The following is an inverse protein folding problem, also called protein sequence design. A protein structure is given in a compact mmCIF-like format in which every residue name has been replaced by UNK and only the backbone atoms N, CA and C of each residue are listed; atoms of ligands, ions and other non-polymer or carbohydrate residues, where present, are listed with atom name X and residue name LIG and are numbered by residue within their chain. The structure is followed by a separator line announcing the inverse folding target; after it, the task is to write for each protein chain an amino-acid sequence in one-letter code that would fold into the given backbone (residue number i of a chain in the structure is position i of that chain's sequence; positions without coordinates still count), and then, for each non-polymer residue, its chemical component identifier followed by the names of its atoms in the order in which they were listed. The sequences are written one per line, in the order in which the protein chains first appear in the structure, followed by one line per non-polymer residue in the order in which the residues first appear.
data_IF_307136529418
#
_entry.id   IF_307136529418
#
_cell.length_a   1.000
_cell.length_b   1.000
_cell.length_c   1.000
_cell.angle_alpha   90.00
_cell.angle_beta   90.00
_cell.angle_gamma   90.00
#
_symmetry.space_group_name_H-M   'P 1'
#
loop_
_entity.id
_entity.type
_entity.pdbx_description
1 polymer ?
#
# COMPACT_ATOMS: atom_id res chain seq x y z
N UNK A 1 46.75 10.85 49.81
CA UNK A 1 46.79 11.03 48.37
C UNK A 1 46.45 9.51 47.31
N UNK A 2 46.02 9.59 46.42
CA UNK A 2 45.45 8.38 45.75
C UNK A 2 43.88 7.48 46.43
N UNK A 3 43.09 7.30 45.59
CA UNK A 3 42.51 7.59 44.07
C UNK A 3 41.03 7.93 44.35
N UNK A 4 40.73 8.63 43.48
CA UNK A 4 39.48 9.44 43.01
C UNK A 4 39.44 8.34 41.70
N UNK A 5 37.89 7.51 41.62
CA UNK A 5 37.51 6.86 40.82
C UNK A 5 36.70 7.80 39.73
N UNK A 6 36.85 8.05 38.93
CA UNK A 6 36.54 9.00 37.46
C UNK A 6 35.67 7.95 36.54
N UNK A 7 34.15 7.73 36.95
CA UNK A 7 33.63 7.21 36.07
C UNK A 7 32.84 7.83 35.25
N UNK A 8 34.27 7.90 33.57
CA UNK A 8 33.58 8.97 32.56
C UNK A 8 32.06 7.93 31.72
N UNK A 9 31.44 8.85 31.95
CA UNK A 9 30.10 8.02 31.32
C UNK A 9 30.49 8.64 29.75
N UNK A 10 30.60 7.50 29.12
CA UNK A 10 30.89 7.59 27.44
C UNK A 10 29.54 7.82 26.81
N UNK A 11 29.04 8.71 27.00
CA UNK A 11 27.82 9.14 25.83
C UNK A 11 27.78 8.20 24.77
N UNK A 12 27.26 7.57 24.60
CA UNK A 12 27.07 6.94 23.14
C UNK A 12 26.19 8.11 22.01
N UNK A 13 26.99 7.82 21.37
CA UNK A 13 26.17 9.04 19.90
C UNK A 13 25.32 7.92 19.52
N UNK A 14 24.51 8.35 19.61
CA UNK A 14 22.78 8.16 18.84
C UNK A 14 23.18 8.82 17.51
N UNK A 15 23.61 7.30 16.91
CA UNK A 15 23.71 7.52 15.23
C UNK A 15 22.17 7.04 15.09
N UNK A 16 21.27 8.18 14.85
CA UNK A 16 20.27 8.12 14.23
C UNK A 16 19.88 7.58 12.66
N UNK A 17 19.64 6.36 13.08
CA UNK A 17 19.61 5.15 12.07
C UNK A 17 18.72 5.60 11.28
N UNK A 18 18.65 6.45 10.30
CA UNK A 18 17.43 6.51 9.50
C UNK A 18 16.75 4.82 9.07
N UNK A 19 16.03 4.37 10.47
CA UNK A 19 15.03 2.68 9.96
C UNK A 19 14.23 3.56 8.42
N UNK A 20 15.29 2.44 7.21
CA UNK A 20 14.09 2.64 6.67
C UNK A 20 13.00 1.91 6.59
N UNK A 21 11.52 2.70 6.20
CA UNK A 21 10.16 2.05 6.75
C UNK A 21 9.85 1.35 5.49
N UNK A 22 10.51 0.17 5.73
CA UNK A 22 10.09 -0.80 4.45
C UNK A 22 8.84 -1.59 5.29
N UNK A 23 7.90 -1.38 4.46
CA UNK A 23 6.30 -2.35 4.67
C UNK A 23 6.40 -2.83 3.86
N UNK A 24 4.94 -3.98 4.42
CA UNK A 24 4.91 -5.59 4.12
C UNK A 24 3.67 -5.84 3.25
N UNK A 25 4.09 -5.66 1.83
CA UNK A 25 3.14 -5.34 0.13
C UNK A 25 2.83 -6.76 -0.36
N UNK A 26 1.71 -6.78 -0.63
CA UNK A 26 1.53 -8.03 -1.28
C UNK A 26 1.43 -7.65 -2.78
N UNK A 27 2.14 -8.59 -3.77
CA UNK A 27 2.19 -9.38 -5.08
C UNK A 27 0.96 -9.69 -5.62
N UNK A 28 0.62 -9.53 -6.74
CA UNK A 28 -0.81 -10.40 -7.53
C UNK A 28 -0.49 -12.28 -7.47
N UNK A 29 0.85 -12.72 -7.31
CA UNK A 29 0.44 -13.38 -7.02
C UNK A 29 -0.10 -14.00 -5.58
N UNK A 30 -0.03 -13.25 -4.97
CA UNK A 30 -0.26 -13.42 -3.16
C UNK A 30 0.55 -13.51 -2.06
N UNK A 31 1.94 -13.24 -2.59
CA UNK A 31 3.16 -13.72 -1.95
C UNK A 31 3.03 -11.91 -1.55
N UNK A 32 3.87 -11.80 0.13
CA UNK A 32 4.08 -10.86 0.50
C UNK A 32 5.68 -10.74 0.38
N UNK A 33 6.09 -9.72 0.22
CA UNK A 33 7.40 -9.04 0.15
C UNK A 33 7.49 -8.05 1.38
N UNK A 34 8.98 -7.88 1.68
CA UNK A 34 9.19 -6.29 2.59
C UNK A 34 9.71 -5.59 0.86
N UNK A 35 9.51 -4.51 1.12
CA UNK A 35 10.04 -3.37 0.10
C UNK A 35 9.43 -1.83 0.70
N UNK A 36 10.34 -0.78 0.41
CA UNK A 36 9.85 0.64 0.34
C UNK A 36 8.67 0.85 0.37
N UNK A 37 8.05 1.68 0.97
CA UNK A 37 6.53 2.56 0.45
C UNK A 37 6.52 2.79 -0.70
N UNK A 38 5.40 2.21 -1.71
CA UNK A 38 5.16 2.49 -2.96
C UNK A 38 3.68 3.43 -2.73
N UNK A 39 3.50 4.57 -3.31
CA UNK A 39 2.01 5.25 -3.56
C UNK A 39 1.08 4.94 -4.63
N UNK A 40 0.35 4.29 -5.03
CA UNK A 40 -0.80 4.44 -5.92
C UNK A 40 -1.36 5.74 -6.10
N UNK A 41 -1.60 6.86 -5.46
CA UNK A 41 -1.90 8.29 -5.29
C UNK A 41 -0.78 9.50 -5.58
N UNK A 42 -1.40 10.37 -6.69
CA UNK A 42 -0.22 11.08 -7.20
C UNK A 42 -0.02 12.20 -6.01
N UNK A 43 0.65 12.34 -5.40
CA UNK A 43 1.36 13.49 -4.24
C UNK A 43 1.46 15.21 -5.24
N UNK A 44 0.47 15.97 -4.95
CA UNK A 44 0.55 17.23 -5.26
C UNK A 44 1.00 18.44 -4.15
N UNK A 45 1.79 19.06 -4.46
CA UNK A 45 2.49 20.33 -3.71
C UNK A 45 0.72 21.37 -3.53
N UNK A 46 0.28 21.34 -2.35
CA UNK A 46 -0.54 22.51 -2.42
C UNK A 46 -0.18 23.62 -2.29
N UNK A 47 -0.60 24.73 -3.11
CA UNK A 47 -0.11 25.92 -4.23
C UNK A 47 -0.65 26.78 -3.04
N UNK A 48 0.46 27.26 -2.13
CA UNK A 48 0.52 28.52 -1.23
C UNK A 48 0.20 29.86 -2.19
N UNK A 49 -1.06 30.18 -2.08
CA UNK A 49 -1.70 31.30 -3.24
C UNK A 49 -0.68 32.74 -3.11
N UNK A 50 -0.83 32.80 -1.73
CA UNK A 50 -0.31 34.50 -1.23
C UNK A 50 1.04 34.35 -1.45
N UNK A 51 1.64 33.09 -1.10
CA UNK A 51 3.51 33.18 -1.61
C UNK A 51 3.76 33.27 -2.96
N UNK A 52 2.68 32.59 -3.95
CA UNK A 52 2.98 32.54 -5.32
C UNK A 52 2.44 33.88 -6.07
N UNK A 53 1.23 34.68 -5.08
CA UNK A 53 1.05 35.86 -5.56
C UNK A 53 1.92 37.14 -5.60
N UNK A 54 2.83 36.68 -4.53
CA UNK A 54 4.27 37.82 -4.38
C UNK A 54 5.12 37.33 -5.46
N UNK A 55 5.25 36.39 -5.29
CA UNK A 55 5.94 35.89 -6.12
C UNK A 55 5.69 36.46 -7.75
N UNK A 56 4.68 36.06 -8.43
CA UNK A 56 4.64 36.69 -9.67
C UNK A 56 4.44 38.11 -9.35
N UNK A 57 4.51 39.00 -8.49
CA UNK A 57 4.59 40.63 -8.69
C UNK A 57 5.91 40.29 -8.26
N UNK A 58 7.17 40.10 -7.91
CA UNK A 58 8.50 40.13 -8.32
C UNK A 58 8.59 39.60 -9.78
N UNK A 59 8.23 38.22 -10.57
CA UNK A 59 8.72 38.27 -11.58
C UNK A 59 8.36 39.07 -12.82
N UNK A 60 7.14 39.93 -12.76
CA UNK A 60 6.67 40.86 -13.84
C UNK A 60 7.26 41.85 -13.37
N UNK A 61 7.95 42.39 -12.06
CA UNK A 61 8.91 43.30 -12.17
C UNK A 61 10.26 43.20 -12.45
N UNK A 62 10.50 41.72 -12.35
CA UNK A 62 12.21 41.30 -13.15
C UNK A 62 12.09 41.98 -14.78
N UNK A 63 10.70 41.14 -14.81
CA UNK A 63 10.39 41.11 -17.19
C UNK A 63 10.37 42.74 -16.59
N UNK A 64 9.98 44.04 -16.23
CA UNK A 64 9.71 45.26 -16.91
C UNK A 64 11.06 45.65 -16.64
N UNK A 65 11.87 45.26 -15.77
CA UNK A 65 13.50 45.57 -15.96
C UNK A 65 14.45 45.27 -17.05
N UNK A 66 14.05 43.90 -17.55
CA UNK A 66 14.80 43.19 -18.28
C UNK A 66 14.44 42.77 -19.42
N UNK A 67 13.37 42.92 -20.11
CA UNK A 67 12.73 42.72 -21.02
C UNK A 67 12.66 40.80 -21.55
N UNK A 68 13.33 40.41 -20.19
CA UNK A 68 13.13 38.73 -20.57
C UNK A 68 12.13 38.29 -20.34
N UNK A 69 11.74 37.30 -21.82
CA UNK A 69 11.11 36.37 -21.84
C UNK A 69 10.76 35.46 -20.95
N UNK A 70 11.79 34.67 -20.30
CA UNK A 70 12.00 33.75 -19.16
C UNK A 70 11.17 34.40 -18.32
N UNK A 71 11.27 35.14 -17.40
CA UNK A 71 10.79 36.09 -16.73
C UNK A 71 9.54 36.78 -17.14
N UNK A 72 8.70 36.54 -18.19
CA UNK A 72 7.35 36.70 -18.79
C UNK A 72 6.76 35.39 -18.60
N UNK A 73 7.65 33.99 -18.76
CA UNK A 73 7.01 32.99 -18.85
C UNK A 73 6.74 32.34 -17.96
N UNK A 74 7.66 32.43 -16.56
CA UNK A 74 7.42 32.31 -15.20
C UNK A 74 6.36 33.26 -15.24
N UNK A 75 6.53 34.48 -15.18
CA UNK A 75 5.01 35.16 -14.66
C UNK A 75 3.94 35.10 -14.97
N UNK A 76 3.53 34.16 -16.60
CA UNK A 76 2.16 33.29 -16.91
C UNK A 76 2.46 32.31 -16.15
N UNK A 77 3.07 31.53 -15.83
CA UNK A 77 2.76 30.08 -15.56
C UNK A 77 2.44 30.35 -14.14
N UNK A 78 2.77 31.45 -13.43
CA UNK A 78 2.49 31.86 -11.69
C UNK A 78 0.85 32.30 -11.90
N UNK A 79 0.66 32.88 -12.95
CA UNK A 79 -1.32 33.46 -13.44
C UNK A 79 -1.57 32.16 -13.92
N UNK A 80 -1.43 31.26 -14.17
CA UNK A 80 -1.89 29.99 -14.77
C UNK A 80 -2.55 29.11 -13.35
N UNK A 81 -1.20 29.09 -12.41
CA UNK A 81 -1.54 28.29 -10.98
C UNK A 81 -2.12 29.09 -10.19
N UNK A 82 -2.41 30.65 -10.44
CA UNK A 82 -3.22 31.40 -9.71
C UNK A 82 -5.00 31.46 -10.08
N UNK A 83 -4.99 30.96 -11.23
CA UNK A 83 -6.40 30.47 -11.99
C UNK A 83 -7.03 31.88 -13.09
N UNK A 84 -6.03 32.96 -13.24
CA UNK A 84 -5.60 34.46 -14.39
C UNK A 84 -5.36 33.51 -15.78
N UNK A 85 -6.46 32.29 -16.10
CA UNK A 85 -5.84 31.82 -17.88
C UNK A 85 -6.14 32.93 -18.76
N UNK A 86 -6.96 33.87 -18.65
CA UNK A 86 -7.18 35.06 -19.77
C UNK A 86 -5.98 35.10 -19.73
N UNK A 87 -5.00 36.36 -18.63
CA UNK A 87 -4.15 36.81 -18.52
C UNK A 87 -3.24 36.27 -19.47
N UNK A 88 -2.41 34.96 -18.72
CA UNK A 88 -1.89 33.70 -18.79
C UNK A 88 -1.85 33.85 -20.35
N UNK A 89 -3.06 33.46 -20.89
CA UNK A 89 -3.10 33.02 -22.33
C UNK A 89 -2.53 34.43 -23.52
N UNK A 90 -2.98 35.37 -23.17
CA UNK A 90 -2.66 37.01 -23.75
C UNK A 90 -0.80 36.86 -23.67
N UNK A 91 -0.64 36.58 -22.39
CA UNK A 91 1.19 37.10 -22.43
C UNK A 91 1.47 35.90 -23.29
N UNK A 92 1.25 34.52 -23.60
CA UNK A 92 2.16 33.44 -24.35
C UNK A 92 1.71 33.65 -25.14
N UNK A 93 0.64 33.93 -25.66
CA UNK A 93 0.23 34.55 -27.11
C UNK A 93 1.28 36.03 -27.97
N UNK A 94 1.54 36.44 -26.98
CA UNK A 94 2.69 37.62 -27.21
C UNK A 94 4.01 37.42 -27.28
N UNK A 95 4.15 36.36 -26.14
CA UNK A 95 5.54 35.31 -26.04
C UNK A 95 5.96 34.69 -27.50
N UNK A 96 4.47 33.98 -28.11
CA UNK A 96 4.79 33.46 -28.90
C UNK A 96 4.83 34.28 -30.82
N UNK A 97 4.58 35.70 -30.72
CA UNK A 97 4.22 36.80 -31.91
C UNK A 97 6.09 37.26 -31.47
N UNK A 98 6.52 36.95 -30.48
CA UNK A 98 8.56 37.88 -30.09
C UNK A 98 9.39 36.59 -30.55
N UNK A 99 8.75 35.48 -30.13
CA UNK A 99 9.69 34.49 -30.09
C UNK A 99 8.78 33.21 -30.59
N UNK A 100 8.58 33.30 -31.95
CA UNK A 100 8.00 32.03 -32.35
C UNK A 100 8.47 30.31 -32.28
N UNK A 101 7.72 29.39 -31.91
CA UNK A 101 8.11 28.29 -32.00
C UNK A 101 8.45 27.81 -30.40
N UNK A 102 8.78 28.48 -29.69
CA UNK A 102 9.16 27.82 -28.34
C UNK A 102 8.17 26.45 -27.79
N UNK A 103 8.41 25.32 -27.38
CA UNK A 103 7.61 24.33 -27.48
C UNK A 103 7.41 24.47 -25.73
N UNK A 104 8.04 24.87 -24.85
CA UNK A 104 7.41 25.71 -23.79
C UNK A 104 6.15 26.32 -23.69
N UNK A 105 6.05 27.65 -24.79
CA UNK A 105 4.60 28.13 -25.09
C UNK A 105 3.96 27.82 -25.39
N UNK A 106 4.42 26.62 -26.55
CA UNK A 106 3.44 25.81 -27.33
C UNK A 106 2.42 24.90 -26.01
N UNK A 107 2.99 24.52 -25.38
CA UNK A 107 2.70 23.41 -24.22
C UNK A 107 1.76 24.08 -23.07
N UNK A 108 2.30 25.63 -23.02
CA UNK A 108 1.61 26.42 -21.84
C UNK A 108 0.05 26.98 -22.52
N UNK A 109 0.55 27.24 -23.98
CA UNK A 109 -0.87 27.24 -24.65
C UNK A 109 -1.82 26.73 -24.50
N UNK A 110 -1.21 25.39 -25.19
CA UNK A 110 -2.23 23.79 -24.72
C UNK A 110 -2.53 23.81 -23.62
N UNK A 111 -2.28 23.44 -22.56
CA UNK A 111 -2.89 23.74 -21.11
C UNK A 111 -4.00 24.61 -20.78
N UNK A 112 -3.80 25.87 -21.05
CA UNK A 112 -4.47 26.82 -20.62
C UNK A 112 -5.58 27.12 -21.35
N UNK A 113 -5.67 27.34 -23.30
CA UNK A 113 -6.66 26.80 -24.10
C UNK A 113 -7.31 25.24 -22.71
N UNK A 114 -6.70 24.09 -23.04
CA UNK A 114 -7.70 22.83 -21.95
C UNK A 114 -8.68 23.73 -20.71
N UNK A 115 -7.95 24.39 -19.85
CA UNK A 115 -8.17 25.02 -18.95
C UNK A 115 -9.55 26.07 -19.29
N UNK A 116 -9.40 26.79 -20.03
CA UNK A 116 -10.23 27.58 -20.37
C UNK A 116 -11.62 26.84 -21.49
N UNK A 117 -11.87 25.81 -21.49
CA UNK A 117 -12.94 24.89 -22.02
C UNK A 117 -12.65 24.63 -23.47
N UNK A 118 -11.32 25.38 -24.52
CA UNK A 118 -11.21 25.03 -25.86
C UNK A 118 -10.20 23.89 -25.93
N UNK A 119 -10.92 22.61 -25.96
CA UNK A 119 -10.18 21.65 -26.16
C UNK A 119 -9.76 21.35 -27.78
N UNK A 120 -10.34 21.78 -28.65
CA UNK A 120 -10.15 21.70 -29.81
C UNK A 120 -8.68 22.41 -30.02
N UNK A 121 -8.76 24.17 -29.65
CA UNK A 121 -7.49 25.09 -29.55
C UNK A 121 -6.20 24.20 -28.87
N UNK A 122 -6.30 23.85 -27.75
CA UNK A 122 -5.73 23.12 -26.79
C UNK A 122 -5.23 21.73 -27.56
N UNK A 123 -5.60 20.99 -28.34
CA UNK A 123 -5.17 19.95 -28.98
C UNK A 123 -4.22 20.19 -30.32
N UNK A 124 -4.22 21.63 -30.86
CA UNK A 124 -3.75 22.21 -31.84
C UNK A 124 -2.54 22.51 -31.23
N UNK A 125 -2.22 23.21 -30.19
CA UNK A 125 -1.20 23.62 -29.14
C UNK A 125 -0.54 22.72 -28.87
N UNK A 126 -0.88 21.63 -28.00
CA UNK A 126 0.07 20.50 -27.50
C UNK A 126 0.63 19.48 -28.53
N UNK A 127 -0.23 19.43 -30.16
CA UNK A 127 0.58 18.50 -31.29
C UNK A 127 1.98 19.34 -31.41
N UNK A 128 1.74 20.82 -31.41
CA UNK A 128 2.85 21.73 -31.92
C UNK A 128 3.85 21.74 -31.04
N UNK A 129 3.35 21.40 -29.59
CA UNK A 129 4.59 20.91 -28.43
C UNK A 129 5.37 19.89 -28.94
N UNK A 130 4.86 18.69 -29.09
CA UNK A 130 5.28 17.22 -29.49
C UNK A 130 5.93 17.51 -30.41
N UNK A 131 5.84 18.41 -31.61
CA UNK A 131 6.85 18.23 -32.69
C UNK A 131 7.76 19.26 -32.43
N UNK A 132 7.68 20.27 -32.15
CA UNK A 132 8.89 20.92 -31.84
C UNK A 132 9.92 20.41 -30.65
N UNK A 133 9.39 19.50 -29.42
CA UNK A 133 9.73 18.89 -28.44
C UNK A 133 9.06 17.60 -28.16
N UNK A 134 9.63 16.07 -28.73
CA UNK A 134 8.71 15.08 -28.40
C UNK A 134 9.21 14.47 -27.13
N UNK A 135 9.92 14.89 -26.02
CA UNK A 135 10.77 14.89 -24.50
C UNK A 135 10.20 15.55 -23.58
N UNK A 136 9.28 16.98 -24.17
CA UNK A 136 8.83 18.06 -23.34
C UNK A 136 7.31 16.89 -22.23
N UNK A 137 7.63 17.65 -21.07
CA UNK A 137 6.83 16.73 -20.38
C UNK A 137 7.43 15.39 -19.87
N UNK A 138 8.59 14.62 -20.18
CA UNK A 138 9.13 13.64 -20.13
C UNK A 138 8.30 12.58 -21.19
N UNK A 139 8.22 13.10 -22.35
CA UNK A 139 7.37 12.39 -23.26
C UNK A 139 6.37 11.88 -23.29
N UNK A 140 5.26 12.06 -22.15
CA UNK A 140 4.11 11.95 -21.74
C UNK A 140 2.69 12.85 -22.19
N UNK A 141 3.25 13.89 -23.37
CA UNK A 141 2.32 14.92 -24.23
C UNK A 141 1.14 13.81 -24.72
N UNK A 142 1.14 12.88 -25.15
CA UNK A 142 0.32 11.92 -25.78
C UNK A 142 -0.84 11.58 -25.16
N UNK A 143 -0.91 11.70 -23.39
CA UNK A 143 -1.31 11.28 -22.90
C UNK A 143 -2.54 12.83 -22.85
N UNK A 144 -2.23 13.83 -23.14
CA UNK A 144 -2.62 14.73 -22.74
C UNK A 144 -3.82 14.93 -24.13
N UNK A 145 -3.21 14.64 -25.48
CA UNK A 145 -3.47 14.19 -26.32
C UNK A 145 -4.82 13.41 -26.35
N UNK A 146 -4.61 12.30 -25.95
CA UNK A 146 -5.66 11.73 -25.83
C UNK A 146 -7.27 12.03 -25.09
N UNK A 147 -6.56 12.79 -23.48
CA UNK A 147 -7.40 13.23 -22.98
C UNK A 147 -7.99 14.27 -23.74
N UNK A 148 -7.78 15.10 -24.91
CA UNK A 148 -8.75 16.43 -25.60
C UNK A 148 -8.84 15.28 -26.60
N UNK A 149 -8.44 14.86 -27.24
CA UNK A 149 -9.47 13.85 -28.27
C UNK A 149 -10.77 13.00 -27.53
N UNK A 150 -10.38 12.21 -26.56
CA UNK A 150 -11.82 12.15 -25.75
C UNK A 150 -12.63 13.46 -25.59
N UNK A 151 -12.49 14.56 -25.18
CA UNK A 151 -13.35 15.83 -24.67
C UNK A 151 -13.61 16.43 -26.15
N UNK A 152 -13.27 16.14 -26.98
CA UNK A 152 -13.84 16.31 -28.79
C UNK A 152 -14.59 15.37 -29.19
N UNK A 153 -14.32 13.96 -28.51
CA UNK A 153 -15.30 13.49 -29.08
C UNK A 153 -17.01 13.02 -28.84
N UNK A 154 -16.88 13.68 -27.72
CA UNK A 154 -18.71 14.13 -27.20
C UNK A 154 -18.61 12.60 -26.33
N UNK A 155 -18.00 11.54 -26.30
CA UNK A 155 -18.79 10.44 -25.58
C UNK A 155 -19.09 10.21 -24.34
N UNK A 156 -20.28 9.79 -24.21
CA UNK A 156 -21.10 10.37 -22.50
C UNK A 156 -20.63 8.96 -21.87
N UNK A 157 -19.59 8.01 -22.48
CA UNK A 157 -19.76 6.75 -21.79
C UNK A 157 -17.97 6.75 -21.29
N UNK A 158 -17.76 6.54 -20.12
CA UNK A 158 -16.40 6.58 -19.79
C UNK A 158 -16.34 5.55 -19.20
N UNK A 159 -16.35 4.20 -19.67
CA UNK A 159 -16.60 2.74 -19.14
C UNK A 159 -14.71 1.73 -19.54
N UNK A 160 -14.24 2.28 -20.09
CA UNK A 160 -12.50 1.77 -20.57
C UNK A 160 -12.09 2.82 -20.83
N UNK A 161 -10.08 2.56 -20.58
CA UNK A 161 -9.25 3.34 -20.93
C UNK A 161 -9.65 4.32 -21.99
N UNK A 162 -9.20 5.49 -21.84
CA UNK A 162 -9.38 6.83 -22.72
C UNK A 162 -8.00 6.64 -23.42
N UNK A 163 -6.98 6.27 -22.52
CA UNK A 163 -5.81 5.92 -23.79
C UNK A 163 -5.81 5.11 -24.35
N UNK A 164 -6.71 3.96 -24.17
CA UNK A 164 -6.77 2.95 -25.42
C UNK A 164 -5.88 1.86 -24.47
N UNK A 165 -5.72 1.98 -23.92
CA UNK A 165 -4.85 0.82 -22.90
C UNK A 165 -5.47 -0.89 -22.93
N UNK A 166 -5.42 -1.77 -22.87
CA UNK A 166 -5.77 -2.98 -22.79
C UNK A 166 -5.27 -3.74 -21.51
N UNK A 167 -5.95 -4.00 -20.63
CA UNK A 167 -4.99 -4.35 -19.64
C UNK A 167 -5.94 -5.82 -19.59
N UNK A 168 -6.71 -6.70 -20.35
CA UNK A 168 -7.41 -7.57 -20.11
C UNK A 168 -9.13 -7.52 -19.47
N UNK A 169 -10.02 -7.76 -20.09
CA UNK A 169 -11.19 -7.71 -19.41
C UNK A 169 -11.61 -8.71 -17.70
N UNK A 170 -10.31 -9.28 -17.46
CA UNK A 170 -10.85 -10.12 -16.18
C UNK A 170 -10.66 -9.35 -15.03
N UNK A 171 -10.63 -10.01 -13.70
CA UNK A 171 -10.41 -9.33 -12.11
C UNK A 171 -9.19 -9.26 -11.92
N UNK A 172 -8.18 -9.82 -12.32
CA UNK A 172 -6.48 -9.75 -12.31
C UNK A 172 -6.26 -9.12 -13.48
N UNK A 173 -5.70 -7.82 -13.70
CA UNK A 173 -5.18 -6.80 -15.02
C UNK A 173 -4.10 -8.01 -15.03
N UNK A 174 -3.59 -7.70 -16.67
CA UNK A 174 -2.55 -8.51 -17.36
C UNK A 174 -2.13 -7.20 -18.79
N UNK A 175 -0.97 -7.63 -18.93
CA UNK A 175 -0.64 -7.16 -20.22
C UNK A 175 -0.23 -8.01 -21.67
N UNK A 176 -1.69 -8.11 -22.21
CA UNK A 176 -1.42 -8.65 -23.07
C UNK A 176 -1.23 -8.15 -24.62
N UNK A 177 -0.71 -6.98 -24.70
CA UNK A 177 -0.22 -6.33 -25.44
C UNK A 177 1.48 -6.01 -25.33
N UNK A 178 1.91 -6.24 -24.34
CA UNK A 178 3.26 -6.09 -24.49
C UNK A 178 4.12 -4.55 -23.86
N UNK A 179 3.08 -3.96 -23.13
CA UNK A 179 3.04 -2.88 -23.12
C UNK A 179 4.93 -2.41 -22.16
N UNK A 180 5.39 -1.20 -22.53
CA UNK A 180 6.41 -1.00 -21.44
C UNK A 180 5.49 -0.11 -20.15
N UNK A 181 5.45 -1.13 -19.38
CA UNK A 181 4.77 -0.80 -18.03
C UNK A 181 5.32 0.37 -17.13
N UNK A 182 7.34 0.66 -17.11
CA UNK A 182 7.25 1.55 -16.30
C UNK A 182 7.58 2.89 -16.82
N UNK A 183 7.49 3.00 -18.36
CA UNK A 183 7.55 4.25 -19.29
C UNK A 183 5.89 4.42 -19.25
N UNK A 184 5.22 3.64 -19.12
CA UNK A 184 3.74 4.30 -19.22
C UNK A 184 2.99 4.47 -17.88
N UNK A 185 4.12 3.94 -16.94
CA UNK A 185 3.56 4.01 -15.26
C UNK A 185 3.84 5.39 -14.88
N UNK A 186 5.35 5.88 -15.58
CA UNK A 186 5.71 7.14 -15.66
C UNK A 186 5.29 8.47 -16.01
N UNK A 187 4.65 8.05 -17.20
CA UNK A 187 3.79 9.07 -18.07
C UNK A 187 2.77 9.52 -17.52
N UNK A 188 1.71 8.59 -17.20
CA UNK A 188 0.43 8.83 -16.14
C UNK A 188 0.36 9.68 -14.74
N UNK A 189 1.52 9.29 -14.25
CA UNK A 189 2.43 9.46 -12.87
C UNK A 189 2.31 11.42 -13.07
N UNK A 190 3.25 11.30 -14.34
CA UNK A 190 3.49 12.79 -14.88
C UNK A 190 2.43 13.41 -14.89
N UNK A 191 1.43 13.15 -15.78
CA UNK A 191 0.39 13.41 -16.33
C UNK A 191 -1.01 14.10 -15.04
N UNK A 192 -1.28 12.72 -14.46
CA UNK A 192 -1.85 13.14 -13.76
C UNK A 192 -1.00 14.39 -12.22
N UNK A 193 0.16 13.91 -11.60
CA UNK A 193 0.59 15.58 -11.01
C UNK A 193 0.28 16.76 -11.37
N UNK A 194 0.95 16.78 -12.68
CA UNK A 194 0.52 18.01 -13.54
C UNK A 194 -1.49 18.53 -13.46
N UNK A 195 -2.17 17.34 -13.91
CA UNK A 195 -3.45 17.65 -13.76
C UNK A 195 -4.00 18.13 -12.33
N UNK A 196 -4.31 17.20 -11.70
CA UNK A 196 -4.87 17.38 -10.02
C UNK A 196 -4.53 18.41 -9.44
N UNK A 197 -3.56 19.06 -9.94
CA UNK A 197 -2.75 20.43 -9.01
C UNK A 197 -3.76 21.50 -9.51
N UNK A 198 -4.60 21.34 -10.88
CA UNK A 198 -5.78 22.44 -11.26
C UNK A 198 -7.36 21.72 -11.53
N UNK A 199 -7.23 20.47 -11.27
CA UNK A 199 -8.34 19.62 -11.30
C UNK A 199 -8.76 18.88 -10.24
N UNK A 200 -9.67 19.19 -9.23
CA UNK A 200 -10.01 18.72 -8.30
C UNK A 200 -11.07 17.44 -8.57
N UNK A 201 -11.38 16.32 -7.57
CA UNK A 201 -12.51 15.84 -7.48
C UNK A 201 -13.86 16.10 -7.57
N UNK A 202 -15.20 16.06 -8.68
CA UNK A 202 -15.23 14.92 -9.21
C UNK A 202 -14.88 15.42 -10.78
N UNK A 203 -14.26 14.06 -11.54
CA UNK A 203 -13.60 14.40 -12.48
C UNK A 203 -13.30 13.58 -13.19
N UNK A 204 -14.47 12.46 -14.11
CA UNK A 204 -13.95 11.69 -14.40
C UNK A 204 -13.11 11.24 -15.53
N UNK A 205 -12.17 11.93 -16.05
CA UNK A 205 -10.96 11.74 -16.78
C UNK A 205 -9.88 11.37 -15.38
N UNK A 206 -9.76 12.23 -14.92
CA UNK A 206 -8.63 12.02 -14.07
C UNK A 206 -9.12 10.94 -13.21
N UNK A 207 -9.83 10.26 -12.77
CA UNK A 207 -10.19 8.72 -12.74
C UNK A 207 -10.33 7.66 -13.37
N UNK A 208 -10.13 8.26 -14.75
CA UNK A 208 -9.63 6.61 -15.68
C UNK A 208 -8.10 6.67 -15.67
N UNK A 209 -7.87 7.69 -15.58
CA UNK A 209 -6.22 7.79 -15.47
C UNK A 209 -5.78 6.68 -14.37
N UNK A 210 -6.22 7.50 -13.14
CA UNK A 210 -6.06 6.58 -12.25
C UNK A 210 -6.41 4.99 -12.10
N UNK A 211 -7.77 4.81 -13.31
CA UNK A 211 -7.73 3.33 -13.19
C UNK A 211 -6.72 2.82 -14.04
N UNK A 212 -6.04 3.10 -15.03
CA UNK A 212 -4.97 2.82 -15.88
C UNK A 212 -3.59 2.66 -15.21
N UNK A 213 -3.92 3.41 -14.27
CA UNK A 213 -2.39 3.53 -13.09
C UNK A 213 -2.66 1.90 -12.06
N UNK A 214 -3.74 2.14 -11.71
CA UNK A 214 -4.38 0.80 -11.06
C UNK A 214 -4.20 -0.58 -11.56
N UNK A 215 -4.67 -0.19 -12.89
CA UNK A 215 -3.69 -1.69 -13.71
C UNK A 215 -2.78 -2.27 -13.84
N UNK A 216 -1.37 -0.98 -13.72
CA UNK A 216 0.03 -1.14 -14.54
C UNK A 216 0.25 -1.04 -12.96
N UNK A 217 -0.11 -0.89 -11.88
CA UNK A 217 0.54 -0.64 -10.50
C UNK A 217 0.50 -1.89 -9.78
N UNK A 218 -0.37 -2.68 -10.13
CA UNK A 218 -0.49 -3.99 -9.54
C UNK A 218 0.62 -4.86 -10.12
N UNK A 219 0.75 -4.71 -11.83
CA UNK A 219 1.39 -5.52 -12.01
C UNK A 219 2.87 -5.28 -12.01
N UNK A 220 3.36 -4.00 -11.86
CA UNK A 220 4.71 -3.57 -12.02
C UNK A 220 5.49 -3.43 -10.32
N UNK A 221 4.38 -3.23 -8.96
CA UNK A 221 4.48 -2.89 -7.19
C UNK A 221 3.72 -3.71 -6.57
N UNK A 222 2.96 -3.62 -6.32
CA UNK A 222 2.12 -4.17 -4.99
C UNK A 222 0.44 -3.99 -5.69
N UNK A 223 -0.20 -4.69 -5.12
CA UNK A 223 -1.87 -4.77 -4.55
C UNK A 223 -1.82 -3.59 -3.70
N UNK A 224 -1.73 -2.92 -3.11
CA UNK A 224 -1.69 -2.19 -2.38
C UNK A 224 -1.86 -0.63 -3.32
N UNK A 225 -0.98 -0.42 -3.64
CA UNK A 225 -0.32 0.59 -4.68
C UNK A 225 -1.65 0.23 -5.46
N UNK A 226 -2.06 -0.09 -6.32
CA UNK A 226 -3.11 0.03 -7.28
C UNK A 226 -4.35 -0.22 -6.33
N UNK A 227 -4.63 -0.34 -5.12
CA UNK A 227 -5.90 -0.42 -4.54
C UNK A 227 -5.90 0.77 -4.13
N UNK A 228 -4.72 1.66 -3.76
CA UNK A 228 -4.76 3.49 -3.96
C UNK A 228 -5.15 3.92 -5.09
N UNK A 229 -4.89 3.68 -6.53
CA UNK A 229 -5.00 4.14 -7.83
C UNK A 229 -6.65 3.87 -7.97
N UNK A 230 -7.06 2.80 -7.90
CA UNK A 230 -8.32 2.80 -8.08
C UNK A 230 -9.40 3.19 -6.90
N UNK A 231 -8.94 3.54 -5.92
CA UNK A 231 -9.49 4.36 -4.63
C UNK A 231 -9.63 5.93 -5.55
N UNK A 232 -8.46 6.28 -5.65
CA UNK A 232 -8.72 8.06 -6.15
C UNK A 232 -9.48 7.76 -7.42
N UNK A 233 -9.51 6.73 -8.14
CA UNK A 233 -10.66 6.74 -9.43
C UNK A 233 -12.11 6.80 -8.94
N UNK A 234 -12.21 5.92 -7.85
CA UNK A 234 -13.18 6.56 -7.42
C UNK A 234 -13.72 7.53 -6.93
N UNK A 235 -12.70 8.81 -6.09
CA UNK A 235 -13.21 9.42 -5.64
C UNK A 235 -13.20 10.64 -6.51
N UNK A 236 -12.36 10.57 -7.30
CA UNK A 236 -12.58 11.20 -9.17
C UNK A 236 -14.25 11.32 -9.75
N UNK A 237 -14.83 10.03 -9.72
CA UNK A 237 -15.86 9.87 -9.75
C UNK A 237 -16.20 8.52 -11.11
N UNK A 238 -14.73 8.23 -11.06
CA UNK A 238 -14.93 7.01 -12.29
C UNK A 238 -15.46 5.69 -11.59
N UNK A 239 -16.26 4.85 -11.73
CA UNK A 239 -16.94 3.28 -11.27
C UNK A 239 -16.71 2.64 -12.32
N UNK A 240 -16.28 1.84 -13.44
CA UNK A 240 -16.32 0.79 -14.31
C UNK A 240 -16.55 -0.10 -13.56
N UNK A 241 -17.53 -0.96 -14.26
CA UNK A 241 -17.97 -2.34 -13.60
C UNK A 241 -16.95 -3.36 -13.44
N UNK A 242 -15.80 -3.15 -14.79
CA UNK A 242 -14.56 -3.86 -14.62
C UNK A 242 -13.38 -3.27 -13.30
N UNK A 243 -13.75 -1.85 -13.23
CA UNK A 243 -12.77 -1.58 -12.09
C UNK A 243 -13.08 -2.02 -10.45
N UNK A 244 -14.41 -2.21 -10.39
CA UNK A 244 -14.85 -2.69 -9.23
C UNK A 244 -14.45 -4.29 -9.02
N UNK A 245 -15.00 -4.61 -10.47
CA UNK A 245 -14.37 -5.91 -10.16
C UNK A 245 -13.09 -6.21 -9.72
N UNK A 246 -11.95 -5.11 -10.06
CA UNK A 246 -10.60 -5.82 -9.74
C UNK A 246 -10.47 -5.59 -8.46
N UNK A 247 -11.02 -4.16 -8.04
CA UNK A 247 -10.83 -3.44 -6.74
C UNK A 247 -11.93 -4.62 -5.85
N UNK A 248 -12.49 -5.13 -6.00
CA UNK A 248 -13.00 -5.95 -5.22
C UNK A 248 -12.02 -7.61 -4.81
N UNK A 249 -11.14 -7.97 -6.18
CA UNK A 249 -10.81 -8.78 -6.45
C UNK A 249 -9.16 -8.66 -5.46
N UNK A 250 -8.54 -7.60 -5.79
CA UNK A 250 -7.78 -7.03 -4.89
C UNK A 250 -7.85 -6.89 -3.57
N UNK A 251 -8.68 -6.73 -2.82
CA UNK A 251 -8.69 -6.20 -1.45
C UNK A 251 -8.81 -7.44 -0.66
N UNK A 252 -9.85 -8.55 -1.31
CA UNK A 252 -9.42 -10.00 -0.83
C UNK A 252 -8.01 -10.41 -1.07
N UNK A 253 -7.33 -10.07 -1.67
CA UNK A 253 -6.06 -10.88 -1.89
C UNK A 253 -5.01 -10.41 -0.78
N UNK A 254 -4.96 -8.87 -0.40
CA UNK A 254 -4.32 -8.37 0.47
C UNK A 254 -5.08 -8.64 1.59
N UNK A 255 -6.36 -8.53 2.05
CA UNK A 255 -6.56 -9.29 3.39
C UNK A 255 -6.07 -10.62 4.09
N UNK A 256 -6.18 -11.37 2.64
CA UNK A 256 -5.60 -12.69 3.00
C UNK A 256 -4.03 -12.91 3.15
N UNK A 257 -3.54 -11.94 2.49
CA UNK A 257 -1.83 -12.19 2.90
C UNK A 257 -1.44 -11.63 4.08
N UNK A 258 -2.41 -10.55 4.74
CA UNK A 258 -2.05 -9.77 5.82
C UNK A 258 -2.61 -10.65 6.82
N UNK A 259 -3.37 -11.64 7.00
CA UNK A 259 -4.15 -12.26 7.81
C UNK A 259 -3.07 -13.14 7.98
N UNK A 260 -2.41 -13.86 7.00
CA UNK A 260 -1.19 -15.07 7.14
C UNK A 260 -0.29 -14.37 7.57
N UNK A 261 0.25 -13.66 7.22
CA UNK A 261 1.49 -12.83 8.38
C UNK A 261 1.15 -12.38 9.04
N UNK A 262 0.17 -11.87 9.88
CA UNK A 262 -0.26 -11.87 11.41
C UNK A 262 -0.06 -13.28 12.20
N UNK A 263 -0.78 -14.32 11.39
CA UNK A 263 -0.52 -15.66 12.05
C UNK A 263 1.32 -16.28 12.01
N UNK A 264 1.48 -16.30 10.90
CA UNK A 264 3.02 -15.78 10.64
C UNK A 264 3.91 -15.38 11.97
N UNK A 265 3.67 -14.05 12.11
CA UNK A 265 4.32 -13.44 13.26
C UNK A 265 4.02 -13.21 14.57
N UNK A 266 3.04 -13.52 14.69
CA UNK A 266 2.05 -14.59 15.81
C UNK A 266 2.84 -15.58 16.23
N UNK A 267 2.94 -16.88 15.11
CA UNK A 267 4.01 -17.95 15.83
C UNK A 267 5.29 -17.78 15.86
N UNK A 268 5.84 -16.96 15.27
CA UNK A 268 7.78 -16.55 15.66
C UNK A 268 7.51 -16.15 16.93
N UNK A 269 6.55 -15.23 17.06
CA UNK A 269 7.25 -14.77 18.72
C UNK A 269 6.68 -15.58 19.74
N UNK A 270 5.94 -16.36 19.64
CA UNK A 270 5.22 -17.48 21.01
C UNK A 270 5.68 -18.53 20.81
N UNK A 271 6.73 -19.21 19.85
CA UNK A 271 7.31 -20.67 19.16
C UNK A 271 7.31 -20.88 20.52
N UNK A 272 8.36 -20.58 21.26
CA UNK A 272 8.55 -21.10 22.56
C UNK A 272 7.79 -21.38 23.75
N UNK A 273 7.10 -20.19 24.22
CA UNK A 273 5.70 -20.50 24.72
C UNK A 273 5.03 -21.73 24.47
N UNK A 274 4.21 -21.96 23.04
CA UNK A 274 3.69 -22.54 22.32
C UNK A 274 4.66 -23.95 22.50
N UNK A 275 5.54 -24.28 22.54
CA UNK A 275 6.75 -25.68 22.73
C UNK A 275 6.38 -26.04 24.10
N UNK A 276 6.99 -25.13 24.79
CA UNK A 276 6.49 -25.86 26.49
C UNK A 276 5.33 -26.30 26.98
N UNK A 277 4.41 -24.71 26.07
CA UNK A 277 2.84 -25.60 26.36
C UNK A 277 2.62 -27.12 26.27
N UNK A 278 2.45 -26.98 25.15
CA UNK A 278 2.85 -28.36 24.13
C UNK A 278 3.52 -29.45 24.99
N UNK A 279 4.33 -29.11 25.34
CA UNK A 279 5.48 -30.31 25.97
C UNK A 279 4.81 -30.54 27.83
N UNK A 280 4.06 -29.91 27.88
CA UNK A 280 3.38 -29.46 29.39
C UNK A 280 1.97 -30.15 29.45
N UNK A 281 1.36 -30.10 28.57
CA UNK A 281 0.42 -30.56 27.99
C UNK A 281 0.39 -31.85 28.17
N UNK A 282 1.61 -32.47 27.22
CA UNK A 282 1.91 -33.83 26.82
C UNK A 282 2.40 -34.59 28.03
N UNK A 283 3.02 -34.84 28.69
CA UNK A 283 3.32 -35.23 30.15
C UNK A 283 2.35 -34.86 31.10
N UNK A 284 0.66 -33.95 31.12
CA UNK A 284 0.01 -33.85 32.06
C UNK A 284 -0.42 -35.12 31.18
N UNK A 285 -0.50 -35.61 29.85
CA UNK A 285 -1.29 -36.28 29.15
C UNK A 285 -0.97 -37.72 29.50
N UNK A 286 0.24 -38.16 29.35
CA UNK A 286 1.20 -39.43 29.81
C UNK A 286 0.71 -39.42 31.15
N UNK A 287 0.53 -38.63 32.08
CA UNK A 287 0.19 -38.82 33.47
C UNK A 287 -0.41 -39.42 33.91
N UNK A 288 -1.78 -39.15 33.24
CA UNK A 288 -2.99 -39.22 33.00
C UNK A 288 -3.38 -40.26 33.12
N UNK A 289 -2.82 -41.26 31.59
CA UNK A 289 -2.78 -42.43 31.08
C UNK A 289 -2.00 -42.84 32.19
N UNK A 290 -1.21 -42.97 32.77
CA UNK A 290 -0.68 -43.87 33.41
C UNK A 290 -0.99 -43.98 34.71
N UNK A 291 -1.73 -43.07 35.55
CA UNK A 291 -2.76 -42.81 36.79
C UNK A 291 -4.09 -43.63 36.06
N UNK A 292 -4.18 -43.52 35.06
CA UNK A 292 -5.66 -44.82 34.74
C UNK A 292 -5.24 -45.82 34.48
N UNK A 293 -4.21 -46.14 34.39
CA UNK A 293 -3.74 -47.98 34.16
C UNK A 293 -3.35 -48.01 35.42
N UNK A 294 -2.76 -47.35 36.84
CA UNK A 294 -2.70 -47.63 37.98
C UNK A 294 -3.75 -47.98 38.67
N UNK A 295 -4.71 -47.16 38.50
CA UNK A 295 -6.42 -46.93 38.76
C UNK A 295 -7.12 -48.32 38.80
N UNK A 296 -7.29 -48.90 37.37
CA UNK A 296 -7.77 -49.93 36.50
C UNK A 296 -7.28 -51.20 37.26
N UNK A 297 -5.87 -51.26 37.33
CA UNK A 297 -4.98 -52.05 38.23
C UNK A 297 -5.25 -52.13 39.26
N UNK A 298 -5.27 -51.58 40.70
CA UNK A 298 -5.75 -51.32 41.69
C UNK A 298 -7.10 -51.97 41.78
N UNK A 299 -8.54 -51.28 41.01
CA UNK A 299 -9.85 -51.93 40.78
C UNK A 299 -9.63 -53.81 40.33
N UNK A 300 -8.63 -53.90 39.94
CA UNK A 300 -8.82 -55.40 39.03
C UNK A 300 -8.13 -56.24 41.03
N UNK A 301 -7.53 -55.88 41.46
CA UNK A 301 -6.95 -56.58 42.55
C UNK A 301 -8.08 -56.66 43.73
N UNK A 302 -8.53 -55.63 43.75
CA UNK A 302 -9.76 -55.19 44.63
C UNK A 302 -11.09 -56.32 45.02
N UNK A 303 -11.27 -56.10 43.09
CA UNK A 303 -12.27 -57.37 42.75
C UNK A 303 -11.82 -58.51 43.03
N UNK A 304 -10.65 -59.30 42.71
CA UNK A 304 -9.83 -60.60 43.46
C UNK A 304 -10.10 -60.48 44.42
N UNK A 305 -9.59 -59.93 45.71
CA UNK A 305 -9.73 -59.46 47.27
C UNK A 305 -11.36 -60.38 47.66
N UNK A 306 -12.26 -59.37 46.82
CA UNK A 306 -13.85 -59.32 47.63
C UNK A 306 -14.46 -60.88 47.08
N UNK A 307 -13.60 -61.51 45.91
CA UNK A 307 -14.40 -62.71 45.53
C UNK A 307 -13.61 -63.89 46.39
N UNK A 308 -12.72 -63.46 47.49
CA UNK A 308 -12.31 -64.69 47.91
C UNK A 308 -13.56 -65.06 48.91
N UNK A 309 -14.16 -66.72 49.27
CA UNK A 309 -14.94 -66.71 49.96
C UNK A 309 -14.50 -67.25 51.58
N UNK A 310 -15.31 -66.76 52.71
CA UNK A 310 -14.21 -66.32 53.90
C UNK A 310 -15.10 -67.96 54.42
N UNK A 311 -13.93 -68.90 54.68
CA UNK A 311 -13.93 -70.42 55.59
C UNK A 311 -13.60 -70.48 56.44
N UNK A 312 -14.81 -70.64 57.71
CA UNK A 312 -14.64 -70.25 59.13
C UNK A 312 -14.46 -71.58 59.62
N UNK A 313 -13.69 -72.08 60.11
CA UNK A 313 -13.63 -73.36 60.96
C UNK A 313 -12.93 -73.04 62.05
N UNK A 314 -13.88 -73.38 62.96
CA UNK A 314 -13.95 -73.19 64.39
C UNK A 314 -12.99 -74.72 64.77
N UNK A 315 -11.78 -73.89 65.41
CA UNK A 315 -11.11 -75.70 66.49
C UNK A 315 -10.66 -74.87 67.91
N UNK A 316 -11.90 -75.93 68.24
CA UNK A 316 -12.09 -76.13 70.19
C UNK A 316 -10.92 -76.57 70.34
N UNK A 317 -10.27 -76.84 71.50
CA UNK A 317 -9.05 -77.78 72.58
C UNK A 317 -9.57 -77.85 73.83
N UNK A 318 -9.47 -78.99 74.23
CA UNK A 318 -10.14 -79.40 75.55
C UNK A 318 -8.71 -79.15 76.56
N UNK A 319 -9.09 -78.88 77.84
CA UNK A 319 -8.41 -78.54 78.89
C UNK A 319 -8.05 -79.82 79.70
N UNK A 320 -6.66 -80.51 79.91
CA UNK A 320 -6.65 -81.69 80.76
C UNK A 320 -5.88 -81.55 82.04
N UNK A 321 -6.47 -81.74 82.94
CA UNK A 321 -6.11 -81.66 84.77
C UNK A 321 -5.30 -83.05 85.52
N UNK A 322 -4.01 -82.55 85.75
CA UNK A 322 -3.37 -83.37 86.51
C UNK A 322 -1.91 -82.66 86.90
N UNK A 323 -1.66 -82.32 87.97
CA UNK A 323 -1.51 -82.96 88.96
C UNK A 323 0.18 -82.89 89.63
N UNK A 324 0.53 -82.77 90.87
CA UNK A 324 1.59 -83.17 91.28
C UNK A 324 2.76 -82.16 91.47
N UNK A 325 2.99 -81.26 92.48
CA UNK A 325 3.33 -81.33 93.88
C UNK A 325 5.16 -81.23 94.18
N UNK A 326 5.51 -80.59 94.82
CA UNK A 326 7.11 -80.48 95.31
C UNK A 326 7.51 -79.20 95.09
N UNK A 327 8.33 -78.36 95.56
CA UNK A 327 9.09 -77.93 96.92
C UNK A 327 10.88 -77.59 95.96
N UNK A 328 11.39 -76.60 96.20
CA UNK A 328 11.89 -75.82 97.66
C UNK A 328 12.70 -74.91 96.50
N UNK A 329 13.65 -73.16 97.15
CA UNK A 329 13.13 -72.83 98.24
C UNK A 329 13.69 -71.24 98.00
#
# INVERSE_FOLDING_TARGET
MRKTILILIYFATIESSFACLNEYRTLLTGEVVYTDPSSGKVWNKEIDSLELKHKSEELLAAYKRSDSLEYYSDYAAALTYLGDYQKAKTIYEEIERLSPNLYTTASNLGTIYELIGKPDSALIWIKKSIELNPDSHKGSEWIHIKILEYKLSESLDIQTSILGLGFGNSKIPSNPNEYDLEELSSHIWHQLRERTTFVKPKNEIVGNLYFDLGNILAQTRDVQAALESYSAAKEYGFDSKLMILRLNKLEKLAFKANTRENTISFLKENIVAIFWTCLLLGLLFVFLIIWLIIKRKKKRVTLIIISQPYNSQKKCFPIDFKGGLFFTS
#
